data_IF_838253300229
#
_entry.id   IF_838253300229
#
_cell.length_a   1.000
_cell.length_b   1.000
_cell.length_c   1.000
_cell.angle_alpha   90.00
_cell.angle_beta   90.00
_cell.angle_gamma   90.00
#
_symmetry.space_group_name_H-M   'P 1'
#
loop_
_entity.id
_entity.type
_entity.pdbx_description
1 polymer ?
#
# COMPACT_ATOMS: atom_id res chain seq x y z
N UNK A 1 11.55 4.81 4.16
CA UNK A 1 11.65 4.59 2.45
C UNK A 1 11.60 5.73 1.96
N UNK A 2 12.51 5.94 1.43
CA UNK A 2 12.63 6.72 0.45
C UNK A 2 12.27 6.62 -1.45
N UNK A 3 11.64 7.21 -2.07
CA UNK A 3 11.38 7.23 -3.65
C UNK A 3 12.57 6.58 -4.29
N UNK A 4 13.54 5.38 -4.49
CA UNK A 4 14.01 4.91 -5.52
C UNK A 4 15.19 4.09 -4.22
N UNK A 5 14.81 3.71 -2.99
CA UNK A 5 15.94 2.85 -2.33
C UNK A 5 15.41 1.36 -2.36
N UNK A 6 14.15 0.74 -2.71
CA UNK A 6 13.06 -0.26 -3.10
C UNK A 6 13.84 -1.33 -1.93
N UNK A 7 14.01 -0.97 -0.65
CA UNK A 7 14.99 -1.95 0.38
C UNK A 7 13.88 -1.16 1.53
N UNK A 8 13.51 -2.30 2.49
CA UNK A 8 12.92 -2.09 3.60
C UNK A 8 14.73 -2.17 4.70
N UNK A 9 15.24 -1.50 6.03
CA UNK A 9 16.47 -1.59 7.00
C UNK A 9 15.40 -1.79 8.15
N UNK A 10 16.11 -2.67 9.25
CA UNK A 10 15.89 -3.08 10.31
C UNK A 10 17.17 -2.15 11.19
N UNK A 11 17.10 -2.02 12.07
CA UNK A 11 18.03 -1.07 12.74
C UNK A 11 17.51 -1.31 14.49
N UNK A 12 18.32 -1.67 15.32
CA UNK A 12 17.84 -2.16 16.64
C UNK A 12 17.74 -0.40 17.05
N UNK A 13 17.63 0.05 18.00
CA UNK A 13 16.97 1.27 19.05
C UNK A 13 18.42 2.03 19.06
N UNK A 14 19.79 1.48 19.01
CA UNK A 14 20.28 2.17 18.98
C UNK A 14 20.97 2.52 17.87
N UNK A 15 20.57 1.93 16.93
CA UNK A 15 20.80 2.37 15.60
C UNK A 15 22.06 0.97 14.94
N UNK A 16 21.83 -0.27 15.51
CA UNK A 16 23.10 -1.07 14.65
C UNK A 16 21.73 -1.67 13.76
N UNK A 17 22.26 -1.68 12.53
CA UNK A 17 22.27 -2.24 11.66
C UNK A 17 21.65 -4.01 11.84
N UNK A 18 20.81 -4.30 11.53
CA UNK A 18 19.88 -5.60 11.67
C UNK A 18 19.72 -6.51 10.82
N UNK A 19 19.20 -6.37 9.73
CA UNK A 19 18.75 -7.08 8.39
C UNK A 19 18.32 -5.72 7.35
N UNK A 20 18.32 -6.19 5.87
CA UNK A 20 17.74 -5.69 4.68
C UNK A 20 16.88 -6.76 4.26
N UNK A 21 15.54 -6.11 3.58
CA UNK A 21 14.90 -6.77 3.02
C UNK A 21 14.65 -6.07 1.17
N UNK A 22 15.00 -6.84 0.34
CA UNK A 22 15.08 -6.27 -0.86
C UNK A 22 16.23 -5.36 -1.67
N UNK A 23 16.71 -5.05 -2.43
CA UNK A 23 17.86 -4.13 -2.79
C UNK A 23 17.62 -3.33 -3.92
N UNK A 24 17.95 -2.09 -4.06
CA UNK A 24 17.64 -0.87 -4.98
C UNK A 24 17.55 -1.82 -6.46
N UNK A 25 16.98 -0.95 -6.83
CA UNK A 25 17.10 -1.21 -8.47
C UNK A 25 16.68 -2.50 -8.58
N UNK A 26 16.90 -3.66 -7.93
CA UNK A 26 16.74 -5.13 -8.25
C UNK A 26 15.20 -5.83 -8.43
N UNK A 27 14.07 -4.96 -8.81
CA UNK A 27 12.66 -5.81 -8.48
C UNK A 27 12.97 -6.45 -9.79
N UNK A 28 12.11 -7.58 -10.11
CA UNK A 28 11.77 -8.27 -11.41
C UNK A 28 10.24 -8.46 -11.26
N UNK A 29 9.38 -7.26 -11.23
CA UNK A 29 7.82 -7.01 -11.41
C UNK A 29 7.37 -7.53 -9.77
N UNK A 30 5.94 -7.73 -10.24
CA UNK A 30 4.73 -7.90 -9.15
C UNK A 30 5.29 -9.81 -8.62
N UNK A 31 5.88 -10.51 -9.25
CA UNK A 31 6.19 -11.98 -9.18
C UNK A 31 7.62 -12.15 -8.08
N UNK A 32 8.23 -11.11 -8.06
CA UNK A 32 9.17 -10.79 -7.49
C UNK A 32 9.33 -11.13 -5.67
N UNK A 33 9.74 -12.21 -5.19
CA UNK A 33 9.95 -12.71 -3.39
C UNK A 33 10.89 -12.27 -2.86
N UNK A 34 12.05 -11.79 -3.38
CA UNK A 34 13.03 -10.87 -2.88
C UNK A 34 13.38 -9.54 -2.97
N UNK A 35 12.96 -8.90 -4.07
CA UNK A 35 13.19 -7.57 -4.09
C UNK A 35 11.74 -6.67 -4.15
N UNK A 36 11.38 -5.41 -3.80
CA UNK A 36 10.55 -4.50 -3.77
C UNK A 36 10.44 -3.85 -5.31
N UNK A 37 9.64 -2.43 -4.91
CA UNK A 37 10.07 -1.52 -6.08
C UNK A 37 9.17 -0.54 -5.79
N UNK A 38 10.18 0.64 -5.14
CA UNK A 38 9.31 1.65 -4.30
C UNK A 38 8.28 1.37 -3.89
N UNK A 39 8.48 0.53 -2.19
CA UNK A 39 7.17 0.22 -1.58
C UNK A 39 6.59 1.54 -0.59
N UNK A 40 5.39 1.72 -0.45
CA UNK A 40 4.69 3.32 -0.02
C UNK A 40 4.74 3.14 1.57
N UNK A 41 4.50 1.64 2.22
CA UNK A 41 4.37 1.73 3.71
C UNK A 41 4.45 0.43 4.25
N UNK A 42 4.76 0.16 5.77
CA UNK A 42 5.48 -1.14 5.98
C UNK A 42 4.83 -1.14 7.56
N UNK A 43 4.20 -2.24 7.82
CA UNK A 43 3.86 -2.68 9.24
C UNK A 43 4.52 -3.80 9.47
N UNK A 44 4.57 -3.52 11.14
CA UNK A 44 5.41 -4.41 11.62
C UNK A 44 4.53 -5.89 12.64
N UNK A 45 3.82 -6.41 12.58
CA UNK A 45 3.09 -7.53 13.20
C UNK A 45 3.29 -8.16 13.91
N UNK A 46 4.04 -7.99 15.35
CA UNK A 46 4.47 -8.54 16.23
C UNK A 46 4.23 -10.07 16.90
N UNK A 47 2.72 -10.12 16.75
CA UNK A 47 1.72 -11.36 17.35
C UNK A 47 2.41 -12.52 16.24
N UNK A 48 2.94 -12.20 14.95
CA UNK A 48 2.96 -13.14 14.37
C UNK A 48 4.56 -13.23 14.06
N UNK A 49 5.26 -12.40 13.84
CA UNK A 49 6.77 -12.13 13.62
C UNK A 49 6.54 -11.80 12.53
N UNK A 50 5.50 -10.70 11.74
CA UNK A 50 5.67 -10.44 10.19
C UNK A 50 5.75 -9.02 9.61
N UNK A 51 6.49 -9.05 8.76
CA UNK A 51 6.40 -6.98 8.15
C UNK A 51 5.33 -7.53 6.87
N UNK A 52 4.17 -6.64 6.93
CA UNK A 52 3.66 -6.61 5.84
C UNK A 52 4.13 -5.42 4.99
N UNK A 53 4.08 -5.20 3.55
CA UNK A 53 4.98 -4.45 2.59
C UNK A 53 3.93 -3.70 1.69
N UNK A 54 3.16 -2.45 1.75
CA UNK A 54 2.64 -1.51 0.27
C UNK A 54 3.48 -1.29 -0.32
N UNK A 55 3.64 -2.85 -1.37
CA UNK A 55 4.62 -2.47 -2.70
C UNK A 55 4.06 -1.92 -3.54
N UNK A 56 3.52 -0.22 -3.97
CA UNK A 56 2.44 -0.05 -4.30
C UNK A 56 2.74 1.25 -5.32
N UNK A 57 3.87 1.50 -5.22
CA UNK A 57 4.61 3.31 -6.30
C UNK A 57 5.08 2.31 -7.78
N UNK A 58 5.91 1.09 -7.23
CA UNK A 58 6.70 0.17 -8.80
C UNK A 58 5.77 -1.06 -8.84
N UNK A 59 5.45 -1.27 -8.06
CA UNK A 59 4.64 -3.19 -7.96
C UNK A 59 2.76 -2.49 -7.75
N UNK A 60 2.50 -3.66 -7.55
CA UNK A 60 0.98 -3.79 -7.02
C UNK A 60 0.86 -4.72 -6.10
N UNK A 61 0.98 -4.82 -5.07
CA UNK A 61 1.01 -5.88 -4.12
C UNK A 61 1.41 -5.70 -2.57
N UNK A 62 0.39 -6.52 -1.96
CA UNK A 62 0.92 -6.81 -0.44
C UNK A 62 1.88 -7.68 -0.52
N UNK A 63 3.30 -7.42 0.09
CA UNK A 63 4.09 -8.64 0.24
C UNK A 63 4.22 -9.07 1.80
N UNK A 64 4.35 -9.92 2.47
CA UNK A 64 4.78 -10.32 3.92
C UNK A 64 6.26 -11.39 3.75
N UNK A 65 7.06 -10.70 4.39
CA UNK A 65 8.12 -10.77 4.99
C UNK A 65 7.89 -11.56 6.65
N UNK A 66 8.98 -12.76 6.91
CA UNK A 66 8.98 -12.78 8.32
C UNK A 66 9.81 -11.52 8.61
N UNK A 67 9.85 -11.60 10.13
CA UNK A 67 10.57 -10.35 10.88
C UNK A 67 11.92 -10.56 11.35
N UNK A 68 12.41 -11.62 11.65
CA UNK A 68 13.04 -12.08 11.78
C UNK A 68 14.04 -12.08 11.03
N UNK A 69 13.83 -13.24 10.30
CA UNK A 69 14.90 -13.14 8.94
C UNK A 69 14.98 -12.67 7.80
N UNK A 70 13.87 -12.02 7.38
CA UNK A 70 13.80 -11.26 5.84
C UNK A 70 12.92 -12.54 4.97
N UNK A 71 12.68 -13.53 5.53
CA UNK A 71 12.24 -14.50 4.52
C UNK A 71 11.25 -14.40 3.75
N UNK A 72 10.90 -14.11 2.86
CA UNK A 72 9.36 -14.69 2.24
C UNK A 72 8.59 -15.10 2.25
N UNK A 73 7.19 -15.12 3.15
CA UNK A 73 6.00 -15.62 3.49
C UNK A 73 4.86 -15.93 2.62
N UNK A 74 4.17 -15.02 1.91
CA UNK A 74 3.35 -14.65 1.03
C UNK A 74 3.29 -13.52 0.40
N UNK A 75 2.22 -12.95 -0.70
CA UNK A 75 1.50 -11.85 -1.33
C UNK A 75 0.67 -12.18 -2.15
N UNK A 76 -0.10 -11.11 -1.99
CA UNK A 76 -0.87 -11.35 -2.72
C UNK A 76 -1.55 -9.45 -3.47
N UNK A 77 -2.73 -9.45 -4.37
CA UNK A 77 -3.30 -8.54 -5.14
C UNK A 77 -4.98 -8.31 -4.69
N UNK A 78 -5.22 -7.16 -5.54
CA UNK A 78 -6.64 -6.92 -4.84
C UNK A 78 -7.60 -8.49 -4.93
N UNK A 79 -8.38 -8.42 -4.00
CA UNK A 79 -9.35 -9.43 -3.58
C UNK A 79 -9.08 -10.37 -3.66
N UNK A 80 -7.28 -10.21 -2.76
CA UNK A 80 -6.80 -11.67 -2.38
C UNK A 80 -6.01 -12.48 -3.51
N UNK A 81 -6.10 -12.07 -4.96
CA UNK A 81 -6.06 -12.67 -6.02
C UNK A 81 -4.30 -12.50 -5.62
N UNK A 82 -3.82 -13.84 -6.65
CA UNK A 82 -2.09 -14.04 -6.88
C UNK A 82 -1.65 -12.81 -7.58
N UNK A 83 -0.47 -11.70 -7.36
CA UNK A 83 -0.02 -10.57 -7.97
C UNK A 83 0.05 -11.23 -9.68
N UNK A 84 0.14 -10.04 -10.22
CA UNK A 84 0.86 -10.47 -12.11
C UNK A 84 1.61 -9.71 -12.32
N UNK A 85 1.97 -9.01 -13.38
CA UNK A 85 3.01 -8.48 -13.73
C UNK A 85 1.78 -7.96 -14.69
N UNK A 86 1.56 -6.55 -15.31
CA UNK A 86 0.48 -5.51 -16.25
C UNK A 86 1.47 -5.74 -17.50
N UNK A 87 0.25 -6.54 -18.39
CA UNK A 87 0.37 -6.80 -19.91
C UNK A 87 -0.22 -5.72 -20.77
N UNK A 88 0.08 -5.47 -21.91
CA UNK A 88 -0.17 -4.55 -22.77
C UNK A 88 -1.85 -4.46 -23.19
N UNK A 89 -2.32 -6.20 -23.11
CA UNK A 89 -4.07 -6.04 -23.01
C UNK A 89 -4.48 -5.70 -21.75
N UNK A 90 -4.18 -5.60 -20.37
CA UNK A 90 -5.00 -5.05 -19.45
C UNK A 90 -5.13 -3.47 -19.68
N UNK A 91 -6.59 -4.22 -19.24
CA UNK A 91 -7.46 -2.25 -18.56
C UNK A 91 -6.82 -1.58 -17.89
N UNK A 92 -6.87 -0.34 -18.48
CA UNK A 92 -5.99 0.66 -17.56
C UNK A 92 -6.69 0.39 -16.18
N UNK A 93 -7.91 0.33 -16.00
CA UNK A 93 -8.34 0.35 -14.55
C UNK A 93 -9.07 -1.01 -14.46
N UNK A 94 -8.24 -2.07 -14.13
CA UNK A 94 -9.08 -3.24 -13.57
C UNK A 94 -9.44 -3.01 -12.43
N UNK A 95 -10.57 -3.42 -11.87
CA UNK A 95 -10.65 -3.54 -10.24
C UNK A 95 -10.02 -4.54 -10.04
N UNK A 96 -9.36 -5.82 -10.42
CA UNK A 96 -9.12 -7.42 -9.59
C UNK A 96 -7.73 -6.49 -9.66
N UNK A 97 -7.40 -5.83 -9.95
CA UNK A 97 -6.12 -5.46 -9.16
C UNK A 97 -5.51 -4.44 -8.31
N UNK A 98 -4.92 -4.26 -7.22
CA UNK A 98 -4.18 -2.56 -7.11
C UNK A 98 -3.89 -1.73 -8.11
N UNK A 99 -3.97 -1.00 -8.01
CA UNK A 99 -3.11 0.74 -8.76
C UNK A 99 -2.17 1.08 -7.64
N UNK A 100 -2.44 1.72 -6.83
CA UNK A 100 -1.69 1.86 -6.21
C UNK A 100 -1.86 1.75 -4.84
N UNK A 101 -1.15 0.70 -4.27
CA UNK A 101 -1.26 0.52 -2.58
C UNK A 101 -0.33 1.49 -2.26
N UNK A 102 -0.86 2.56 -1.46
CA UNK A 102 -0.41 3.26 -0.51
C UNK A 102 0.15 2.96 0.90
N UNK A 103 -1.23 2.46 1.76
CA UNK A 103 -1.12 2.39 3.04
C UNK A 103 -1.44 0.47 3.79
N UNK A 104 -1.05 -0.03 4.41
CA UNK A 104 -1.24 -1.35 5.01
C UNK A 104 -0.92 -0.83 6.66
N UNK A 105 -2.21 -1.62 7.48
CA UNK A 105 -2.43 -1.54 8.90
C UNK A 105 -3.13 -2.68 9.38
N UNK A 106 -2.52 -3.25 10.55
CA UNK A 106 -3.35 -3.89 11.31
C UNK A 106 -3.93 -3.20 12.48
N UNK A 107 -5.34 -3.65 12.26
CA UNK A 107 -6.26 -2.94 13.40
C UNK A 107 -6.26 -3.88 14.92
N UNK A 108 -6.79 -3.73 15.76
CA UNK A 108 -6.85 -4.38 17.18
C UNK A 108 -7.78 -5.92 16.61
N UNK A 109 -8.80 -5.54 15.55
CA UNK A 109 -9.79 -6.94 15.41
C UNK A 109 -8.58 -8.03 14.67
N UNK A 110 -7.40 -7.80 14.37
CA UNK A 110 -6.27 -8.75 13.93
C UNK A 110 -6.60 -8.70 12.34
N UNK A 111 -7.31 -7.60 11.76
CA UNK A 111 -7.66 -7.46 10.56
C UNK A 111 -6.38 -6.77 9.74
N UNK A 112 -6.27 -6.72 8.21
CA UNK A 112 -5.07 -6.17 7.66
C UNK A 112 -6.13 -5.49 6.32
N UNK A 113 -6.09 -4.02 6.99
CA UNK A 113 -6.42 -2.70 6.39
C UNK A 113 -5.37 -2.52 5.02
N UNK A 114 -6.10 -2.42 3.80
CA UNK A 114 -4.67 -1.73 2.64
C UNK A 114 -5.72 -0.60 1.83
N UNK A 115 -4.81 0.24 2.01
CA UNK A 115 -5.39 1.57 1.09
C UNK A 115 -4.76 1.39 -0.30
N UNK A 116 -5.64 1.53 -1.15
CA UNK A 116 -5.60 1.33 -2.51
C UNK A 116 -5.94 3.17 -3.46
N UNK A 117 -5.03 3.88 -3.03
CA UNK A 117 -4.91 5.46 -3.16
C UNK A 117 -5.54 5.48 -4.53
N UNK A 118 -5.31 4.93 -5.54
CA UNK A 118 -6.03 5.31 -7.25
C UNK A 118 -7.21 4.51 -6.99
N UNK A 119 -7.40 3.57 -6.66
CA UNK A 119 -8.60 3.10 -6.78
C UNK A 119 -9.89 3.61 -5.92
N UNK A 120 -9.66 4.87 -5.20
CA UNK A 120 -10.36 5.41 -3.90
C UNK A 120 -11.10 4.37 -3.16
N UNK A 121 -10.14 2.73 -2.68
CA UNK A 121 -10.87 2.22 -2.00
C UNK A 121 -9.70 1.85 -1.03
N UNK A 122 -10.34 1.47 0.18
CA UNK A 122 -9.95 0.56 1.42
C UNK A 122 -10.62 -1.15 1.35
N UNK A 123 -9.39 -2.02 0.79
CA UNK A 123 -9.65 -3.79 1.07
C UNK A 123 -9.79 -4.17 2.50
N UNK A 124 -10.20 -4.83 2.75
CA UNK A 124 -9.68 -6.06 4.53
C UNK A 124 -9.64 -7.14 3.80
N UNK A 125 -8.16 -7.68 4.54
CA UNK A 125 -8.02 -8.79 4.84
C UNK A 125 -7.90 -9.68 5.78
N UNK A 126 -7.76 -11.31 6.01
CA UNK A 126 -7.15 -11.77 6.52
C UNK A 126 -5.60 -11.59 7.08
N UNK A 127 -4.99 -11.53 7.79
CA UNK A 127 -3.57 -11.84 7.76
C UNK A 127 -2.43 -13.27 6.71
N UNK A 128 -3.46 -14.11 6.25
CA UNK A 128 -3.36 -14.28 5.24
C UNK A 128 -3.53 -14.08 3.93
N UNK A 129 -3.79 -13.19 4.02
CA UNK A 129 -4.06 -12.51 2.74
C UNK A 129 -6.06 -13.03 1.83
N UNK A 130 -6.64 -13.47 2.98
CA UNK A 130 -7.98 -13.87 2.30
C UNK A 130 -9.09 -12.30 2.48
N UNK A 131 -9.26 -12.05 1.52
CA UNK A 131 -10.60 -10.98 0.98
C UNK A 131 -11.44 -11.09 2.33
N UNK A 132 -12.06 -9.92 2.76
CA UNK A 132 -12.92 -9.81 4.17
C UNK A 132 -14.13 -9.00 3.50
N UNK A 133 -13.75 -7.75 2.87
CA UNK A 133 -14.66 -6.39 2.71
C UNK A 133 -13.75 -5.23 1.75
N UNK A 134 -14.78 -4.21 1.05
CA UNK A 134 -14.00 -3.98 0.30
C UNK A 134 -15.19 -2.48 0.80
N UNK A 135 -14.34 -1.13 1.03
CA UNK A 135 -14.96 -0.37 0.88
C UNK A 135 -14.61 1.29 0.00
N UNK A 136 -15.42 1.30 -0.50
CA UNK A 136 -15.25 3.04 -1.55
C UNK A 136 -15.09 3.69 -0.63
N UNK A 137 -14.09 4.69 -0.92
CA UNK A 137 -13.73 5.92 -0.17
C UNK A 137 -14.50 6.48 -1.41
N UNK A 138 -15.96 6.98 -1.55
CA UNK A 138 -16.28 7.75 -2.33
C UNK A 138 -16.05 8.73 -3.10
N UNK A 139 -15.66 9.58 -4.25
CA UNK A 139 -16.15 10.66 -4.81
C UNK A 139 -16.90 11.03 -3.90
N UNK A 140 -16.51 12.54 -3.45
CA UNK A 140 -17.93 12.99 -3.03
C UNK A 140 -18.90 13.09 -4.16
N UNK A 141 -19.85 12.84 -3.95
CA UNK A 141 -21.17 13.30 -4.80
C UNK A 141 -20.74 14.90 -5.63
N UNK A 142 -20.97 14.51 -6.47
CA UNK A 142 -20.19 15.41 -7.58
C UNK A 142 -20.69 17.24 -6.16
N UNK A 143 -19.71 17.85 -6.36
CA UNK A 143 -19.48 18.94 -5.02
C UNK A 143 -20.98 19.71 -6.10
N UNK A 144 -21.87 19.83 -5.01
CA UNK A 144 -22.88 20.73 -5.26
C UNK A 144 -21.88 21.77 -6.15
N UNK A 145 -22.32 22.74 -6.97
CA UNK A 145 -21.98 23.78 -8.10
C UNK A 145 -22.12 24.92 -7.14
N UNK A 146 -22.95 25.17 -7.07
CA UNK A 146 -22.80 26.42 -5.47
C UNK A 146 -21.89 26.32 -4.61
N UNK A 147 -21.29 25.27 -4.01
CA UNK A 147 -20.36 24.95 -3.34
C UNK A 147 -19.11 25.19 -4.15
N UNK A 148 -18.40 24.33 -4.91
CA UNK A 148 -17.49 24.58 -5.93
C UNK A 148 -17.61 25.98 -6.54
N UNK A 149 -18.27 26.64 -6.73
CA UNK A 149 -17.96 28.07 -7.25
C UNK A 149 -18.09 29.20 -5.49
N UNK A 150 -18.19 28.38 -4.64
CA UNK A 150 -18.22 29.30 -3.39
C UNK A 150 -16.62 28.68 -3.00
N UNK A 151 -15.95 27.73 -3.32
CA UNK A 151 -14.81 27.54 -3.05
C UNK A 151 -13.81 28.18 -3.67
N UNK A 152 -14.32 28.14 -5.25
CA UNK A 152 -13.37 29.17 -6.21
C UNK A 152 -12.67 30.26 -5.81
N UNK A 153 -13.82 30.84 -5.13
CA UNK A 153 -13.96 32.43 -5.02
C UNK A 153 -13.36 32.49 -3.34
N UNK A 154 -12.75 31.36 -2.34
CA UNK A 154 -12.35 31.43 -1.42
C UNK A 154 -10.83 31.34 -1.56
N UNK A 155 -9.95 32.59 -1.78
CA UNK A 155 -8.70 32.36 -1.28
C UNK A 155 -8.08 32.51 -0.13
N UNK A 156 -8.84 31.76 1.18
CA UNK A 156 -8.22 31.11 2.41
C UNK A 156 -8.21 30.29 2.35
N UNK A 157 -8.03 29.47 1.70
CA UNK A 157 -7.94 27.99 1.26
C UNK A 157 -6.38 28.19 0.69
N UNK A 158 -5.28 27.75 1.09
CA UNK A 158 -4.50 27.50 -0.06
C UNK A 158 -4.41 26.43 -0.92
N UNK A 159 -3.40 26.23 -1.71
CA UNK A 159 -3.92 25.32 -3.20
C UNK A 159 -4.76 23.48 -2.58
N UNK A 160 -5.05 23.04 -3.05
CA UNK A 160 -5.63 21.66 -2.38
C UNK A 160 -4.36 20.56 -3.03
N UNK A 161 -3.99 20.83 -1.66
CA UNK A 161 -2.26 19.61 -1.81
C UNK A 161 -3.39 18.66 -1.60
N UNK A 162 -3.00 17.62 -2.50
CA UNK A 162 -3.54 16.06 -2.75
C UNK A 162 -2.95 15.23 -1.86
N UNK A 163 -2.44 15.65 -0.31
CA UNK A 163 -2.32 14.91 0.93
C UNK A 163 -3.34 15.33 1.66
N UNK A 164 -4.67 14.73 1.52
CA UNK A 164 -5.71 14.32 1.86
C UNK A 164 -6.00 12.88 2.36
N UNK A 165 -5.13 11.86 2.70
CA UNK A 165 -5.67 10.92 3.13
C UNK A 165 -3.72 10.33 3.72
N UNK A 166 -3.94 10.95 4.96
CA UNK A 166 -3.49 10.61 6.24
C UNK A 166 -4.85 10.40 7.83
N UNK A 167 -4.75 9.32 7.76
CA UNK A 167 -5.72 8.88 9.40
C UNK A 167 -4.66 8.89 9.99
N UNK A 168 -4.55 9.98 10.89
CA UNK A 168 -3.98 9.77 12.36
C UNK A 168 -4.68 9.02 12.96
N UNK A 169 -3.98 8.22 13.85
CA UNK A 169 -4.43 6.76 15.22
C UNK A 169 -5.56 5.92 15.07
#
# INVERSE_FOLDING_TARGET
>A
SGRGDDQILKFTREGDFVMQIGRAGSSQGNLDTLNLSRPADVFVYEQRDEVFVADGYGNRRIIVFDATTGAFKRMWDAYGNPPSDPTPDDAEWDPQHFHLVHGVRIANDGLVYVSDSQSMRLQVFTPDGEFVTEKTIGRFPDPDPALMAARANDTSFGEPTTDLITATA
#
